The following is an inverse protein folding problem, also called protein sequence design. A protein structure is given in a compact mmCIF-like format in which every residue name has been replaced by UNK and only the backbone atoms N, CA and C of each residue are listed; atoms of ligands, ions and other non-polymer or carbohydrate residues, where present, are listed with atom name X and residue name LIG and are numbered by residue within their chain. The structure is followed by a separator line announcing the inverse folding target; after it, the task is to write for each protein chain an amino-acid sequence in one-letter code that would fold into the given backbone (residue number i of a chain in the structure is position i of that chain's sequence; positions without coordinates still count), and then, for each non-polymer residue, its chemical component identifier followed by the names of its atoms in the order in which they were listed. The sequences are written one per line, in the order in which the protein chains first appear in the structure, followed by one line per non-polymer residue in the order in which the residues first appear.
data_IF_108685158100
#
_entry.id   IF_108685158100
#
_cell.length_a   1.000
_cell.length_b   1.000
_cell.length_c   1.000
_cell.angle_alpha   90.00
_cell.angle_beta   90.00
_cell.angle_gamma   90.00
#
_symmetry.space_group_name_H-M   'P 1'
#
loop_
_entity.id
_entity.type
_entity.pdbx_description
1 polymer ?
2 non-polymer ?
3 non-polymer ?
4 non-polymer ?
5 water ?
#
# COMPACT_ATOMS: atom_id res chain seq x y z
N UNK A 3 32.04 -40.54 -24.17
CA UNK A 3 31.05 -39.52 -24.60
C UNK A 3 30.93 -38.42 -23.55
N UNK A 4 30.85 -37.17 -24.02
CA UNK A 4 30.76 -36.04 -23.11
C UNK A 4 29.41 -35.77 -22.47
N UNK A 5 29.33 -34.72 -21.63
CA UNK A 5 28.13 -34.31 -20.91
C UNK A 5 27.10 -33.60 -21.79
N UNK A 6 25.85 -33.59 -21.32
CA UNK A 6 24.73 -33.00 -22.02
C UNK A 6 24.49 -31.55 -21.64
N UNK A 7 23.80 -30.78 -22.50
CA UNK A 7 23.55 -29.38 -22.15
C UNK A 7 22.78 -29.26 -20.82
N UNK A 8 22.97 -28.15 -20.11
CA UNK A 8 22.31 -27.96 -18.83
C UNK A 8 20.83 -27.62 -18.97
N UNK A 9 20.02 -28.06 -18.01
CA UNK A 9 18.59 -27.79 -18.05
C UNK A 9 18.30 -26.42 -17.45
N UNK A 10 17.06 -25.99 -17.57
CA UNK A 10 16.67 -24.72 -17.02
C UNK A 10 16.04 -25.05 -15.67
N UNK A 11 16.04 -24.09 -14.77
CA UNK A 11 15.43 -24.27 -13.47
C UNK A 11 14.76 -22.95 -13.17
N UNK A 12 13.44 -22.95 -13.21
CA UNK A 12 12.67 -21.73 -12.99
C UNK A 12 11.58 -21.88 -11.95
N UNK A 13 11.32 -20.81 -11.21
CA UNK A 13 10.29 -20.82 -10.17
C UNK A 13 9.09 -20.05 -10.70
N UNK A 14 7.89 -20.47 -10.29
CA UNK A 14 6.65 -19.82 -10.75
C UNK A 14 5.57 -19.78 -9.67
N UNK A 15 4.80 -18.69 -9.62
CA UNK A 15 4.93 -17.51 -10.51
C UNK A 15 6.25 -16.72 -10.41
N UNK A 16 6.94 -16.81 -9.27
CA UNK A 16 8.19 -16.08 -9.09
C UNK A 16 9.18 -16.76 -8.14
N UNK A 17 10.44 -16.37 -8.22
CA UNK A 17 11.48 -16.92 -7.34
C UNK A 17 11.43 -16.13 -6.03
N UNK A 18 10.70 -15.03 -6.05
CA UNK A 18 10.52 -14.20 -4.85
C UNK A 18 9.16 -14.62 -4.33
N UNK A 19 9.15 -15.31 -3.21
CA UNK A 19 7.91 -15.80 -2.64
C UNK A 19 7.62 -15.30 -1.25
N UNK A 20 6.47 -14.64 -1.07
CA UNK A 20 6.14 -14.15 0.27
C UNK A 20 5.72 -15.35 1.12
N UNK A 21 6.14 -15.36 2.38
CA UNK A 21 5.81 -16.46 3.28
C UNK A 21 4.33 -16.78 3.21
N UNK A 22 3.99 -18.06 3.34
CA UNK A 22 2.61 -18.52 3.30
C UNK A 22 2.11 -18.66 1.86
N UNK A 23 2.82 -18.04 0.91
CA UNK A 23 2.40 -18.11 -0.48
C UNK A 23 3.03 -19.30 -1.19
N UNK A 24 2.43 -19.74 -2.32
CA UNK A 24 2.94 -20.89 -3.07
C UNK A 24 3.98 -20.58 -4.16
N UNK A 25 4.80 -21.59 -4.44
CA UNK A 25 5.84 -21.50 -5.47
C UNK A 25 6.17 -22.92 -5.93
N UNK A 26 6.31 -23.08 -7.24
CA UNK A 26 6.64 -24.37 -7.82
C UNK A 26 7.91 -24.28 -8.66
N UNK A 27 8.88 -25.15 -8.37
CA UNK A 27 10.15 -25.18 -9.08
C UNK A 27 10.07 -26.23 -10.18
N UNK A 28 10.62 -25.88 -11.34
CA UNK A 28 10.59 -26.80 -12.46
C UNK A 28 11.94 -26.92 -13.14
N UNK A 29 12.41 -28.17 -13.29
CA UNK A 29 13.66 -28.43 -13.98
C UNK A 29 13.23 -28.82 -15.40
N UNK A 30 13.96 -28.35 -16.41
CA UNK A 30 13.57 -28.69 -17.78
C UNK A 30 14.75 -28.79 -18.72
N UNK A 31 14.99 -29.98 -19.24
CA UNK A 31 16.09 -30.18 -20.18
C UNK A 31 15.51 -30.63 -21.50
N UNK A 32 16.35 -31.02 -22.48
CA UNK A 32 15.84 -31.46 -23.78
C UNK A 32 14.75 -32.54 -23.67
N UNK A 33 13.96 -32.71 -24.74
CA UNK A 33 12.91 -33.72 -24.70
C UNK A 33 13.45 -35.15 -24.61
N UNK A 34 12.77 -35.97 -23.82
CA UNK A 34 13.15 -37.36 -23.67
C UNK A 34 14.27 -37.78 -22.72
N UNK A 35 14.53 -37.04 -21.65
CA UNK A 35 15.59 -37.46 -20.73
C UNK A 35 15.09 -38.58 -19.80
N UNK A 36 16.02 -39.39 -19.29
CA UNK A 36 15.67 -40.50 -18.41
C UNK A 36 15.37 -40.13 -16.96
N UNK A 37 16.26 -39.35 -16.35
CA UNK A 37 16.09 -38.97 -14.95
C UNK A 37 16.37 -37.50 -14.71
N UNK A 38 15.68 -36.95 -13.71
CA UNK A 38 15.86 -35.56 -13.31
C UNK A 38 16.32 -35.57 -11.87
N UNK A 39 17.18 -34.64 -11.52
CA UNK A 39 17.65 -34.54 -10.14
C UNK A 39 17.64 -33.08 -9.68
N UNK A 40 16.81 -32.80 -8.69
CA UNK A 40 16.64 -31.46 -8.15
C UNK A 40 17.15 -31.41 -6.71
N UNK A 41 18.12 -30.55 -6.45
CA UNK A 41 18.68 -30.45 -5.12
C UNK A 41 18.67 -29.05 -4.53
N UNK A 42 18.78 -29.01 -3.20
CA UNK A 42 18.86 -27.76 -2.46
C UNK A 42 20.28 -27.81 -1.92
N UNK A 43 21.07 -26.78 -2.19
CA UNK A 43 22.46 -26.78 -1.74
C UNK A 43 22.69 -26.81 -0.23
N UNK A 44 21.76 -26.27 0.56
CA UNK A 44 21.90 -26.21 2.01
C UNK A 44 21.88 -27.57 2.70
N UNK A 45 21.10 -28.49 2.16
CA UNK A 45 21.00 -29.83 2.74
C UNK A 45 21.62 -30.85 1.82
N UNK A 46 21.94 -30.42 0.59
CA UNK A 46 22.53 -31.30 -0.41
C UNK A 46 21.55 -32.46 -0.70
N UNK A 47 20.38 -32.38 -0.07
CA UNK A 47 19.32 -33.38 -0.22
C UNK A 47 18.64 -33.13 -1.56
N UNK A 48 18.24 -34.20 -2.25
CA UNK A 48 17.63 -34.06 -3.55
C UNK A 48 16.39 -34.94 -3.74
N UNK A 49 15.80 -34.83 -4.92
CA UNK A 49 14.63 -35.60 -5.29
C UNK A 49 14.83 -35.90 -6.77
N UNK A 50 14.48 -37.11 -7.20
CA UNK A 50 14.67 -37.47 -8.60
C UNK A 50 13.47 -37.19 -9.50
N UNK A 51 12.96 -35.97 -9.43
CA UNK A 51 11.82 -35.53 -10.25
C UNK A 51 12.07 -34.06 -10.58
N UNK A 52 11.51 -33.60 -11.69
CA UNK A 52 11.71 -32.22 -12.13
C UNK A 52 10.88 -31.15 -11.42
N UNK A 53 9.74 -31.52 -10.84
CA UNK A 53 8.93 -30.51 -10.19
C UNK A 53 8.80 -30.61 -8.69
N UNK A 54 8.98 -29.47 -8.03
CA UNK A 54 8.84 -29.37 -6.58
C UNK A 54 7.75 -28.33 -6.32
N UNK A 55 6.72 -28.72 -5.59
CA UNK A 55 5.65 -27.79 -5.29
C UNK A 55 5.71 -27.41 -3.82
N UNK A 56 5.65 -26.11 -3.57
CA UNK A 56 5.67 -25.61 -2.20
C UNK A 56 4.34 -24.90 -1.99
N UNK A 57 3.38 -25.58 -1.32
CA UNK A 57 2.07 -24.99 -1.07
C UNK A 57 2.16 -23.68 -0.27
N UNK A 58 3.01 -23.68 0.75
CA UNK A 58 3.20 -22.50 1.58
C UNK A 58 4.69 -22.28 1.83
N UNK A 59 5.21 -21.19 1.30
CA UNK A 59 6.61 -20.84 1.41
C UNK A 59 7.08 -20.71 2.87
N UNK A 60 8.14 -21.42 3.23
CA UNK A 60 8.68 -21.37 4.58
C UNK A 60 10.10 -20.82 4.57
N UNK A 61 10.50 -20.23 5.69
CA UNK A 61 11.82 -19.64 5.84
C UNK A 61 12.90 -20.65 5.49
N UNK A 62 12.79 -21.86 6.05
CA UNK A 62 13.77 -22.92 5.82
C UNK A 62 13.77 -23.42 4.38
N UNK A 63 12.77 -23.01 3.60
CA UNK A 63 12.67 -23.45 2.21
C UNK A 63 13.35 -22.45 1.28
N UNK A 64 13.81 -21.33 1.84
CA UNK A 64 14.49 -20.32 1.03
C UNK A 64 15.90 -20.83 0.83
N UNK A 65 16.59 -20.28 -0.17
CA UNK A 65 17.96 -20.72 -0.44
C UNK A 65 18.20 -21.09 -1.89
N UNK A 66 19.37 -21.66 -2.15
CA UNK A 66 19.75 -22.07 -3.50
C UNK A 66 19.33 -23.48 -3.91
N UNK A 67 18.88 -23.61 -5.15
CA UNK A 67 18.48 -24.90 -5.71
C UNK A 67 19.20 -25.10 -7.04
N UNK A 68 19.39 -26.36 -7.41
CA UNK A 68 20.09 -26.69 -8.64
C UNK A 68 19.57 -28.01 -9.16
N UNK A 69 19.70 -28.25 -10.45
CA UNK A 69 19.22 -29.52 -10.98
C UNK A 69 20.00 -29.98 -12.20
N UNK A 70 20.03 -31.29 -12.39
CA UNK A 70 20.68 -31.93 -13.52
C UNK A 70 19.80 -33.08 -13.99
N UNK A 71 20.03 -33.55 -15.20
CA UNK A 71 19.27 -34.68 -15.69
C UNK A 71 20.23 -35.72 -16.25
N UNK A 72 19.81 -36.97 -16.22
CA UNK A 72 20.62 -38.06 -16.72
C UNK A 72 19.91 -38.76 -17.89
N UNK A 73 20.51 -38.73 -19.07
CA UNK A 73 19.93 -39.40 -20.22
C UNK A 73 20.88 -40.52 -20.58
N UNK A 74 20.38 -41.74 -20.62
CA UNK A 74 21.27 -42.85 -20.90
C UNK A 74 22.04 -42.96 -19.59
N UNK A 75 23.35 -42.85 -19.63
CA UNK A 75 24.13 -42.90 -18.40
C UNK A 75 24.92 -41.62 -18.29
N UNK A 76 24.67 -40.69 -19.21
CA UNK A 76 25.37 -39.41 -19.22
C UNK A 76 24.65 -38.31 -18.45
N UNK A 77 25.41 -37.55 -17.66
CA UNK A 77 24.87 -36.45 -16.90
C UNK A 77 25.00 -35.17 -17.72
N UNK A 78 24.23 -34.16 -17.33
CA UNK A 78 24.24 -32.87 -18.00
C UNK A 78 24.97 -31.91 -17.11
N UNK A 79 25.39 -30.79 -17.65
CA UNK A 79 26.04 -29.78 -16.84
C UNK A 79 24.92 -29.42 -15.88
N UNK A 80 25.25 -28.88 -14.69
CA UNK A 80 24.21 -28.51 -13.73
C UNK A 80 23.51 -27.23 -14.18
N UNK A 81 22.23 -27.10 -13.85
CA UNK A 81 21.50 -25.89 -14.24
C UNK A 81 22.08 -24.75 -13.44
N UNK A 82 21.72 -23.53 -13.82
CA UNK A 82 22.17 -22.37 -13.09
C UNK A 82 21.46 -22.48 -11.75
N UNK A 83 22.05 -21.89 -10.72
CA UNK A 83 21.45 -21.94 -9.40
C UNK A 83 20.20 -21.06 -9.34
N UNK A 84 19.14 -21.59 -8.73
CA UNK A 84 17.90 -20.85 -8.58
C UNK A 84 17.94 -20.39 -7.13
N UNK A 85 17.81 -19.07 -6.95
CA UNK A 85 17.84 -18.49 -5.60
C UNK A 85 16.41 -18.24 -5.12
N UNK A 86 15.84 -19.21 -4.42
CA UNK A 86 14.48 -19.08 -3.92
C UNK A 86 14.49 -18.14 -2.71
N UNK A 87 13.84 -17.00 -2.87
CA UNK A 87 13.80 -15.98 -1.82
C UNK A 87 12.46 -15.92 -1.08
N UNK A 88 12.53 -15.78 0.24
CA UNK A 88 11.33 -15.65 1.06
C UNK A 88 11.21 -14.17 1.45
N UNK A 89 10.10 -13.54 1.06
CA UNK A 89 9.86 -12.14 1.38
C UNK A 89 8.81 -12.08 2.49
N UNK A 90 8.82 -10.97 3.23
CA UNK A 90 7.87 -10.81 4.31
C UNK A 90 8.44 -11.44 5.57
N UNK A 91 9.75 -11.56 5.64
CA UNK A 91 10.39 -12.15 6.81
C UNK A 91 10.67 -11.08 7.85
N UNK A 92 10.76 -9.84 7.40
CA UNK A 92 11.04 -8.71 8.29
C UNK A 92 10.08 -7.57 7.98
N UNK A 93 10.06 -6.57 8.85
CA UNK A 93 9.23 -5.40 8.68
C UNK A 93 9.70 -4.66 7.44
N UNK A 94 8.75 -4.26 6.61
CA UNK A 94 9.04 -3.56 5.36
C UNK A 94 9.82 -2.26 5.57
N UNK A 95 10.73 -1.92 4.65
CA UNK A 95 11.47 -0.67 4.84
C UNK A 95 10.60 0.44 4.24
N UNK A 96 11.08 1.68 4.33
CA UNK A 96 10.33 2.80 3.77
C UNK A 96 11.14 3.42 2.66
N UNK A 97 10.49 3.56 1.51
CA UNK A 97 11.11 4.11 0.31
C UNK A 97 10.77 5.59 0.08
N UNK A 98 11.79 6.42 -0.06
CA UNK A 98 11.56 7.85 -0.29
C UNK A 98 12.48 8.39 -1.35
N UNK A 99 12.10 9.51 -1.93
CA UNK A 99 12.91 10.16 -2.96
C UNK A 99 13.87 11.12 -2.26
N UNK A 100 15.08 11.23 -2.78
CA UNK A 100 16.07 12.11 -2.19
C UNK A 100 16.37 13.27 -3.13
N UNK A 101 16.78 14.42 -2.57
CA UNK A 101 17.10 15.61 -3.37
C UNK A 101 18.21 15.38 -4.38
N UNK A 102 18.00 15.85 -5.61
CA UNK A 102 19.01 15.71 -6.63
C UNK A 102 19.73 17.03 -6.87
N UNK A 103 20.88 17.04 -7.56
CA UNK A 103 21.56 18.32 -7.77
C UNK A 103 20.74 19.30 -8.60
N UNK A 104 20.77 20.56 -8.19
CA UNK A 104 20.03 21.63 -8.85
C UNK A 104 20.34 21.74 -10.34
N UNK A 105 21.56 21.39 -10.72
CA UNK A 105 21.94 21.46 -12.12
C UNK A 105 21.56 20.13 -12.78
N UNK A 106 21.68 20.05 -14.10
CA UNK A 106 21.32 18.83 -14.83
C UNK A 106 21.87 17.57 -14.16
N UNK A 107 21.18 16.44 -14.37
CA UNK A 107 21.61 15.18 -13.77
C UNK A 107 21.41 13.96 -14.69
N UNK A 108 20.99 14.21 -15.92
CA UNK A 108 20.78 13.12 -16.87
C UNK A 108 19.73 12.09 -16.50
N UNK A 109 18.61 12.55 -15.98
CA UNK A 109 17.55 11.62 -15.61
C UNK A 109 17.80 10.83 -14.33
N UNK A 110 18.99 10.98 -13.77
CA UNK A 110 19.32 10.28 -12.53
C UNK A 110 18.27 10.57 -11.47
N UNK A 111 18.01 9.59 -10.62
CA UNK A 111 17.03 9.71 -9.54
C UNK A 111 17.59 8.94 -8.34
N UNK A 112 17.60 9.57 -7.17
CA UNK A 112 18.11 8.91 -5.99
C UNK A 112 16.98 8.56 -5.05
N UNK A 113 16.89 7.29 -4.70
CA UNK A 113 15.86 6.82 -3.79
C UNK A 113 16.55 6.30 -2.54
N UNK A 114 15.85 6.33 -1.41
CA UNK A 114 16.40 5.82 -0.16
C UNK A 114 15.54 4.70 0.36
N UNK A 115 16.15 3.56 0.64
CA UNK A 115 15.43 2.42 1.18
C UNK A 115 15.87 2.32 2.64
N UNK A 116 15.08 2.91 3.52
CA UNK A 116 15.40 2.97 4.94
C UNK A 116 14.72 1.97 5.85
N UNK A 117 15.54 1.25 6.59
CA UNK A 117 15.10 0.25 7.55
C UNK A 117 16.00 0.44 8.76
N UNK A 118 15.72 -0.23 9.88
CA UNK A 118 16.58 -0.04 11.04
C UNK A 118 17.23 -1.32 11.57
N UNK A 119 16.78 -2.46 11.06
CA UNK A 119 17.33 -3.77 11.48
C UNK A 119 18.86 -3.80 11.41
N UNK A 120 19.45 -2.87 10.67
CA UNK A 120 20.89 -2.85 10.54
C UNK A 120 21.32 -3.68 9.34
N UNK A 121 20.38 -3.97 8.44
CA UNK A 121 20.65 -4.76 7.25
C UNK A 121 21.66 -4.10 6.33
N UNK A 122 22.33 -4.90 5.51
CA UNK A 122 23.35 -4.37 4.61
C UNK A 122 23.12 -4.70 3.14
N UNK A 123 21.90 -5.04 2.77
CA UNK A 123 21.62 -5.34 1.38
C UNK A 123 20.25 -4.79 1.02
N UNK A 124 20.14 -4.21 -0.16
CA UNK A 124 18.89 -3.62 -0.60
C UNK A 124 18.57 -3.97 -2.03
N UNK A 125 17.32 -4.30 -2.29
CA UNK A 125 16.92 -4.62 -3.64
C UNK A 125 15.80 -3.67 -4.01
N UNK A 126 16.07 -2.80 -4.95
CA UNK A 126 15.07 -1.83 -5.37
C UNK A 126 14.53 -2.23 -6.73
N UNK A 127 13.23 -2.08 -6.96
CA UNK A 127 12.70 -2.43 -8.26
C UNK A 127 11.51 -1.62 -8.75
N UNK A 128 11.48 -1.45 -10.06
CA UNK A 128 10.40 -0.75 -10.72
C UNK A 128 9.48 -1.84 -11.26
N UNK A 129 8.22 -1.80 -10.83
CA UNK A 129 7.25 -2.77 -11.29
C UNK A 129 7.08 -2.67 -12.80
N UNK A 130 6.89 -3.81 -13.44
CA UNK A 130 6.69 -3.82 -14.87
C UNK A 130 5.23 -4.10 -15.17
N UNK A 131 4.55 -3.13 -15.77
CA UNK A 131 3.13 -3.28 -16.11
C UNK A 131 2.96 -4.21 -17.31
N UNK A 132 1.81 -4.92 -17.39
CA UNK A 132 1.53 -5.84 -18.49
C UNK A 132 1.07 -5.15 -19.77
N UNK A 133 0.74 -5.94 -20.79
CA UNK A 133 0.29 -5.42 -22.08
C UNK A 133 -1.15 -4.91 -21.99
N UNK A 134 -1.60 -4.12 -22.99
CA UNK A 134 -0.97 -3.62 -24.21
C UNK A 134 0.22 -2.69 -24.04
N UNK A 135 0.95 -2.82 -22.93
CA UNK A 135 2.10 -1.96 -22.67
C UNK A 135 3.36 -2.75 -22.40
N UNK A 136 3.21 -3.90 -21.75
CA UNK A 136 4.32 -4.78 -21.43
C UNK A 136 5.60 -4.03 -21.12
N UNK A 137 5.76 -3.62 -19.87
CA UNK A 137 6.95 -2.91 -19.44
C UNK A 137 7.70 -3.87 -18.55
N UNK A 138 8.99 -4.08 -18.81
CA UNK A 138 9.78 -5.00 -17.99
C UNK A 138 10.07 -4.48 -16.60
N UNK A 139 10.28 -5.41 -15.67
CA UNK A 139 10.62 -5.04 -14.31
C UNK A 139 12.09 -4.64 -14.43
N UNK A 140 12.54 -3.78 -13.54
CA UNK A 140 13.93 -3.35 -13.55
C UNK A 140 14.44 -3.40 -12.12
N UNK A 141 15.38 -4.30 -11.88
CA UNK A 141 15.95 -4.47 -10.56
C UNK A 141 17.23 -3.68 -10.33
N UNK A 142 17.42 -3.25 -9.09
CA UNK A 142 18.58 -2.47 -8.67
C UNK A 142 19.02 -2.98 -7.31
N UNK A 143 20.27 -3.40 -7.20
CA UNK A 143 20.75 -3.91 -5.93
C UNK A 143 21.86 -3.02 -5.41
N UNK A 144 21.87 -2.76 -4.10
CA UNK A 144 22.90 -1.92 -3.50
C UNK A 144 23.32 -2.46 -2.14
N UNK A 145 24.53 -2.08 -1.71
CA UNK A 145 25.06 -2.51 -0.42
C UNK A 145 24.84 -1.43 0.61
N UNK A 146 24.05 -0.43 0.24
CA UNK A 146 23.72 0.69 1.11
C UNK A 146 22.32 1.21 0.76
N UNK A 147 21.59 1.76 1.74
CA UNK A 147 20.23 2.29 1.58
C UNK A 147 19.97 3.40 0.59
N UNK A 148 20.99 4.16 0.21
CA UNK A 148 20.77 5.23 -0.74
C UNK A 148 21.21 4.82 -2.14
N UNK A 149 20.24 4.75 -3.06
CA UNK A 149 20.49 4.32 -4.42
C UNK A 149 20.09 5.32 -5.51
N UNK A 150 21.04 5.63 -6.39
CA UNK A 150 20.77 6.55 -7.48
C UNK A 150 20.44 5.76 -8.73
N UNK A 151 19.28 6.01 -9.32
CA UNK A 151 18.90 5.30 -10.53
C UNK A 151 19.18 6.22 -11.71
N UNK A 152 20.14 5.81 -12.55
CA UNK A 152 20.52 6.59 -13.71
C UNK A 152 19.44 6.52 -14.78
N UNK A 153 19.09 7.69 -15.32
CA UNK A 153 18.07 7.78 -16.36
C UNK A 153 16.91 6.88 -15.96
N UNK A 154 16.33 7.18 -14.80
CA UNK A 154 15.23 6.39 -14.27
C UNK A 154 13.98 6.47 -15.14
N UNK A 155 13.31 5.32 -15.27
CA UNK A 155 12.09 5.24 -16.05
C UNK A 155 10.91 5.50 -15.14
N UNK A 156 9.87 6.13 -15.67
CA UNK A 156 8.66 6.38 -14.89
C UNK A 156 8.10 5.03 -14.49
N UNK A 157 7.55 4.96 -13.28
CA UNK A 157 6.98 3.70 -12.83
C UNK A 157 6.76 3.64 -11.34
N UNK A 158 6.30 2.48 -10.88
CA UNK A 158 6.05 2.24 -9.47
C UNK A 158 7.26 1.52 -8.91
N UNK A 159 7.81 2.05 -7.83
CA UNK A 159 8.99 1.44 -7.21
C UNK A 159 8.74 0.91 -5.82
N UNK A 160 9.47 -0.13 -5.45
CA UNK A 160 9.36 -0.74 -4.13
C UNK A 160 10.74 -1.28 -3.83
N UNK A 161 11.06 -1.45 -2.55
CA UNK A 161 12.36 -1.98 -2.20
C UNK A 161 12.26 -2.99 -1.06
N UNK A 162 13.32 -3.77 -0.92
CA UNK A 162 13.44 -4.79 0.11
C UNK A 162 14.79 -4.64 0.75
N UNK A 163 14.88 -4.98 2.02
CA UNK A 163 16.15 -4.91 2.72
C UNK A 163 16.42 -6.29 3.29
N UNK A 164 17.69 -6.64 3.41
CA UNK A 164 18.07 -7.92 3.97
C UNK A 164 19.55 -7.94 4.30
N UNK A 165 19.96 -9.01 4.95
CA UNK A 165 21.33 -9.20 5.38
C UNK A 165 22.10 -10.17 4.50
N UNK A 166 23.37 -9.87 4.28
CA UNK A 166 24.24 -10.72 3.47
C UNK A 166 24.49 -12.06 4.15
N UNK A 167 24.12 -12.16 5.42
CA UNK A 167 24.28 -13.36 6.22
C UNK A 167 23.22 -14.40 5.85
N UNK A 168 22.05 -13.92 5.44
CA UNK A 168 20.92 -14.76 5.02
C UNK A 168 20.31 -14.03 3.83
N UNK A 169 21.04 -13.96 2.71
CA UNK A 169 20.64 -13.30 1.46
C UNK A 169 19.32 -13.73 0.83
N UNK A 170 18.76 -14.82 1.33
CA UNK A 170 17.50 -15.33 0.78
C UNK A 170 16.27 -15.09 1.64
N UNK A 171 16.47 -14.39 2.75
CA UNK A 171 15.39 -14.03 3.66
C UNK A 171 15.24 -12.51 3.59
N UNK A 172 14.29 -12.07 2.78
CA UNK A 172 14.06 -10.66 2.59
C UNK A 172 12.91 -10.15 3.43
N UNK A 173 12.88 -8.83 3.60
CA UNK A 173 11.82 -8.16 4.34
C UNK A 173 10.58 -8.18 3.46
N UNK A 174 9.52 -7.56 3.95
CA UNK A 174 8.30 -7.45 3.15
C UNK A 174 8.62 -6.24 2.26
N UNK A 175 7.89 -6.09 1.14
CA UNK A 175 8.14 -4.97 0.23
C UNK A 175 7.72 -3.65 0.83
N UNK A 176 8.47 -2.59 0.57
CA UNK A 176 8.13 -1.27 1.10
C UNK A 176 6.84 -0.76 0.44
N UNK A 177 6.31 0.35 0.94
CA UNK A 177 5.12 0.94 0.32
C UNK A 177 5.58 1.48 -1.03
N UNK A 178 4.70 1.47 -2.03
CA UNK A 178 5.03 1.94 -3.38
C UNK A 178 5.32 3.43 -3.57
N UNK A 179 6.22 3.72 -4.50
CA UNK A 179 6.58 5.08 -4.84
C UNK A 179 6.43 5.20 -6.35
N UNK A 180 5.60 6.14 -6.79
CA UNK A 180 5.34 6.36 -8.21
C UNK A 180 6.20 7.49 -8.74
N UNK A 181 7.21 7.12 -9.52
CA UNK A 181 8.11 8.09 -10.12
C UNK A 181 7.61 8.55 -11.49
N UNK A 182 7.45 9.86 -11.64
CA UNK A 182 7.00 10.41 -12.92
C UNK A 182 8.14 11.28 -13.45
N UNK A 183 8.95 10.72 -14.33
CA UNK A 183 10.08 11.45 -14.89
C UNK A 183 9.62 12.58 -15.80
N UNK A 184 10.30 13.72 -15.71
CA UNK A 184 9.96 14.91 -16.49
C UNK A 184 11.22 15.59 -17.00
N UNK B 1 -41.65 41.81 13.09
CA UNK B 1 -42.67 41.24 12.16
C UNK B 1 -42.10 40.14 11.30
N UNK B 2 -40.99 40.42 10.64
CA UNK B 2 -40.34 39.44 9.76
C UNK B 2 -39.01 39.01 10.37
N UNK B 3 -38.94 39.04 11.71
CA UNK B 3 -37.73 38.66 12.43
C UNK B 3 -37.52 37.14 12.29
N UNK B 4 -36.82 36.77 11.22
CA UNK B 4 -36.57 35.37 10.93
C UNK B 4 -35.53 34.68 11.79
N UNK B 5 -35.22 33.40 11.49
CA UNK B 5 -34.24 32.62 12.23
C UNK B 5 -32.85 33.24 12.27
N UNK B 6 -32.26 33.21 13.47
CA UNK B 6 -30.93 33.71 13.69
C UNK B 6 -29.92 32.98 12.82
N UNK B 7 -28.82 33.66 12.47
CA UNK B 7 -27.76 33.08 11.64
C UNK B 7 -27.21 31.76 12.20
N UNK B 8 -27.05 30.76 11.34
CA UNK B 8 -26.57 29.45 11.76
C UNK B 8 -25.21 29.46 12.45
N UNK B 9 -25.03 28.61 13.47
CA UNK B 9 -23.75 28.55 14.17
C UNK B 9 -22.81 27.66 13.38
N UNK B 10 -21.61 27.48 13.92
CA UNK B 10 -20.64 26.61 13.27
C UNK B 10 -20.59 25.33 14.09
N UNK B 11 -20.25 24.23 13.42
CA UNK B 11 -20.12 22.94 14.07
C UNK B 11 -18.94 22.24 13.43
N UNK B 12 -17.85 22.13 14.16
CA UNK B 12 -16.68 21.47 13.61
C UNK B 12 -16.18 20.37 14.51
N UNK B 13 -15.34 19.51 13.96
CA UNK B 13 -14.76 18.39 14.69
C UNK B 13 -13.25 18.55 14.79
N UNK B 14 -12.73 18.48 16.01
CA UNK B 14 -11.31 18.62 16.24
C UNK B 14 -10.74 17.32 16.78
N UNK B 15 -9.54 16.94 16.33
CA UNK B 15 -8.78 17.70 15.33
C UNK B 15 -9.26 17.48 13.89
N UNK B 16 -10.16 16.52 13.70
CA UNK B 16 -10.67 16.22 12.36
C UNK B 16 -11.99 15.47 12.29
N UNK B 17 -12.62 15.50 11.11
CA UNK B 17 -13.89 14.82 10.83
C UNK B 17 -13.65 13.35 10.54
N UNK B 18 -12.48 13.04 9.98
CA UNK B 18 -12.11 11.66 9.67
C UNK B 18 -11.49 11.14 10.96
N UNK B 19 -12.24 10.31 11.68
CA UNK B 19 -11.77 9.79 12.97
C UNK B 19 -11.62 8.28 13.01
N UNK B 20 -10.38 7.79 13.15
CA UNK B 20 -10.20 6.33 13.22
C UNK B 20 -10.78 5.81 14.51
N UNK B 21 -11.30 4.58 14.47
CA UNK B 21 -11.88 3.98 15.67
C UNK B 21 -10.96 4.12 16.87
N UNK B 22 -11.55 4.21 18.05
CA UNK B 22 -10.82 4.33 19.29
C UNK B 22 -10.01 5.63 19.44
N UNK B 23 -10.08 6.50 18.44
CA UNK B 23 -9.36 7.77 18.54
C UNK B 23 -10.32 8.87 19.02
N UNK B 24 -9.78 9.96 19.57
CA UNK B 24 -10.60 11.07 20.07
C UNK B 24 -11.11 12.08 19.04
N UNK B 25 -12.25 12.69 19.36
CA UNK B 25 -12.82 13.73 18.51
C UNK B 25 -13.68 14.66 19.34
N UNK B 26 -13.54 15.94 19.10
CA UNK B 26 -14.32 16.93 19.84
C UNK B 26 -15.22 17.68 18.87
N UNK B 27 -16.53 17.65 19.13
CA UNK B 27 -17.47 18.37 18.29
C UNK B 27 -17.82 19.66 19.00
N UNK B 28 -17.55 20.78 18.34
CA UNK B 28 -17.78 22.09 18.91
C UNK B 28 -18.77 22.94 18.10
N UNK B 29 -19.85 23.34 18.76
CA UNK B 29 -20.88 24.17 18.15
C UNK B 29 -20.55 25.59 18.59
N UNK B 30 -20.46 26.52 17.64
CA UNK B 30 -20.14 27.90 17.99
C UNK B 30 -21.05 28.94 17.35
N UNK B 31 -21.68 29.74 18.21
CA UNK B 31 -22.55 30.79 17.72
C UNK B 31 -21.96 32.13 18.12
N UNK B 32 -22.59 33.24 17.72
CA UNK B 32 -22.04 34.55 18.08
C UNK B 32 -22.25 34.78 19.58
N UNK B 33 -21.68 35.86 20.14
CA UNK B 33 -21.89 36.09 21.57
C UNK B 33 -23.36 36.34 21.84
N UNK B 34 -23.87 35.84 22.95
CA UNK B 34 -25.27 36.07 23.29
C UNK B 34 -26.16 34.84 23.24
N UNK B 35 -25.54 33.67 23.10
CA UNK B 35 -26.31 32.45 23.05
C UNK B 35 -26.80 32.12 24.46
N UNK B 36 -28.07 31.74 24.57
CA UNK B 36 -28.64 31.40 25.87
C UNK B 36 -28.70 29.91 25.99
N UNK B 37 -28.81 29.25 24.85
CA UNK B 37 -28.92 27.81 24.83
C UNK B 37 -28.38 27.22 23.55
N UNK B 38 -27.59 26.17 23.70
CA UNK B 38 -27.02 25.46 22.58
C UNK B 38 -27.72 24.13 22.52
N UNK B 39 -27.67 23.50 21.36
CA UNK B 39 -28.29 22.20 21.18
C UNK B 39 -27.57 21.47 20.06
N UNK B 40 -26.86 20.40 20.43
CA UNK B 40 -26.13 19.62 19.45
C UNK B 40 -26.89 18.31 19.34
N UNK B 41 -27.11 17.85 18.12
CA UNK B 41 -27.87 16.63 17.92
C UNK B 41 -27.33 15.70 16.85
N UNK B 42 -27.48 14.40 17.08
CA UNK B 42 -27.06 13.38 16.13
C UNK B 42 -28.34 13.05 15.37
N UNK B 43 -28.37 13.37 14.09
CA UNK B 43 -29.55 13.17 13.25
C UNK B 43 -30.17 11.77 13.19
N UNK B 44 -29.38 10.72 13.33
CA UNK B 44 -29.91 9.36 13.24
C UNK B 44 -30.75 8.92 14.42
N UNK B 45 -30.50 9.53 15.58
CA UNK B 45 -31.22 9.17 16.79
C UNK B 45 -32.18 10.24 17.28
N UNK B 46 -32.04 11.45 16.76
CA UNK B 46 -32.90 12.56 17.19
C UNK B 46 -32.68 12.75 18.69
N UNK B 47 -31.47 12.44 19.14
CA UNK B 47 -31.09 12.61 20.54
C UNK B 47 -30.14 13.79 20.60
N UNK B 48 -30.53 14.83 21.33
CA UNK B 48 -29.70 16.01 21.44
C UNK B 48 -29.28 16.32 22.88
N UNK B 49 -28.32 17.24 23.01
CA UNK B 49 -27.81 17.68 24.30
C UNK B 49 -27.91 19.18 24.33
N UNK B 50 -27.81 19.76 25.52
CA UNK B 50 -27.91 21.20 25.67
C UNK B 50 -26.54 21.87 25.72
N UNK B 51 -25.49 21.09 25.54
CA UNK B 51 -24.13 21.63 25.59
C UNK B 51 -23.54 21.84 24.20
N UNK B 52 -22.73 22.88 24.06
CA UNK B 52 -22.10 23.19 22.78
C UNK B 52 -21.01 22.19 22.38
N UNK B 53 -20.44 21.48 23.35
CA UNK B 53 -19.37 20.54 23.05
C UNK B 53 -19.65 19.08 23.34
N UNK B 54 -19.40 18.22 22.35
CA UNK B 54 -19.57 16.78 22.53
C UNK B 54 -18.21 16.15 22.36
N UNK B 55 -17.63 15.66 23.45
CA UNK B 55 -16.32 15.02 23.40
C UNK B 55 -16.43 13.51 23.35
N UNK B 56 -15.82 12.91 22.33
CA UNK B 56 -15.81 11.47 22.14
C UNK B 56 -14.35 11.02 22.35
N UNK B 57 -14.03 10.48 23.54
CA UNK B 57 -12.66 10.03 23.82
C UNK B 57 -12.16 8.95 22.88
N UNK B 58 -13.01 7.96 22.62
CA UNK B 58 -12.67 6.87 21.71
C UNK B 58 -13.76 6.67 20.66
N UNK B 59 -13.47 7.05 19.42
CA UNK B 59 -14.44 6.94 18.33
C UNK B 59 -15.00 5.52 18.12
N UNK B 60 -16.33 5.42 18.11
CA UNK B 60 -17.02 4.14 17.94
C UNK B 60 -17.83 4.19 16.66
N UNK B 61 -18.22 3.02 16.15
CA UNK B 61 -18.99 2.96 14.91
C UNK B 61 -20.37 3.63 15.06
N UNK B 62 -20.96 3.50 16.24
CA UNK B 62 -22.27 4.06 16.50
C UNK B 62 -22.28 5.56 16.65
N UNK B 63 -21.11 6.15 16.80
CA UNK B 63 -21.02 7.59 16.97
C UNK B 63 -20.71 8.26 15.63
N UNK B 64 -20.56 7.45 14.59
CA UNK B 64 -20.29 7.97 13.24
C UNK B 64 -21.61 8.40 12.67
N UNK B 65 -21.61 9.45 11.86
CA UNK B 65 -22.87 9.91 11.28
C UNK B 65 -23.00 11.41 11.13
N UNK B 66 -24.22 11.87 10.87
CA UNK B 66 -24.49 13.29 10.67
C UNK B 66 -24.88 14.00 11.98
N UNK B 67 -24.34 15.20 12.16
CA UNK B 67 -24.67 16.00 13.33
C UNK B 67 -24.98 17.42 12.89
N UNK B 68 -25.85 18.07 13.65
CA UNK B 68 -26.22 19.46 13.39
C UNK B 68 -26.41 20.07 14.78
N UNK B 69 -26.29 21.38 14.85
CA UNK B 69 -26.49 22.06 16.11
C UNK B 69 -27.14 23.39 15.80
N UNK B 70 -27.87 23.91 16.77
CA UNK B 70 -28.55 25.18 16.63
C UNK B 70 -28.45 25.83 18.00
N UNK B 71 -28.88 27.08 18.10
CA UNK B 71 -28.83 27.77 19.36
C UNK B 71 -29.99 28.71 19.43
N UNK B 72 -30.31 29.14 20.65
CA UNK B 72 -31.40 30.04 20.88
C UNK B 72 -30.92 31.29 21.61
N UNK B 73 -31.33 32.44 21.09
CA UNK B 73 -31.01 33.74 21.69
C UNK B 73 -32.36 34.42 21.85
N UNK B 74 -32.74 34.69 23.10
CA UNK B 74 -34.04 35.28 23.34
C UNK B 74 -35.05 34.17 23.13
N UNK B 75 -36.11 34.46 22.40
CA UNK B 75 -37.11 33.42 22.13
C UNK B 75 -36.94 32.96 20.69
N UNK B 76 -35.77 33.28 20.12
CA UNK B 76 -35.45 32.93 18.74
C UNK B 76 -34.41 31.83 18.57
N UNK B 77 -34.73 30.86 17.73
CA UNK B 77 -33.82 29.77 17.41
C UNK B 77 -33.11 30.16 16.11
N UNK B 78 -31.88 29.68 15.95
CA UNK B 78 -31.12 30.00 14.78
C UNK B 78 -31.34 28.95 13.71
N UNK B 79 -30.72 29.16 12.55
CA UNK B 79 -30.80 28.18 11.48
C UNK B 79 -29.87 27.09 11.94
N UNK B 80 -30.06 25.86 11.46
CA UNK B 80 -29.15 24.82 11.90
C UNK B 80 -27.79 25.00 11.21
N UNK B 81 -26.73 24.53 11.86
CA UNK B 81 -25.39 24.64 11.29
C UNK B 81 -25.37 23.70 10.11
N UNK B 82 -24.35 23.79 9.26
CA UNK B 82 -24.24 22.86 8.14
C UNK B 82 -24.08 21.50 8.82
N UNK B 83 -24.49 20.43 8.16
CA UNK B 83 -24.33 19.14 8.82
C UNK B 83 -22.87 18.70 8.87
N UNK B 84 -22.44 18.30 10.06
CA UNK B 84 -21.10 17.79 10.25
C UNK B 84 -21.19 16.30 9.97
N UNK B 85 -20.45 15.82 8.99
CA UNK B 85 -20.48 14.41 8.68
C UNK B 85 -19.31 13.72 9.39
N UNK B 86 -19.60 13.12 10.55
CA UNK B 86 -18.60 12.44 11.35
C UNK B 86 -18.31 11.02 10.83
N UNK B 87 -17.14 10.86 10.24
CA UNK B 87 -16.71 9.60 9.66
C UNK B 87 -15.79 8.82 10.59
N UNK B 88 -16.00 7.51 10.64
CA UNK B 88 -15.19 6.62 11.44
C UNK B 88 -14.31 5.83 10.47
N UNK B 89 -13.01 5.82 10.70
CA UNK B 89 -12.14 5.06 9.80
C UNK B 89 -11.57 3.87 10.55
N UNK B 90 -11.09 2.89 9.80
CA UNK B 90 -10.54 1.68 10.38
C UNK B 90 -11.64 0.67 10.64
N UNK B 91 -12.79 0.88 10.03
CA UNK B 91 -13.92 -0.01 10.24
C UNK B 91 -13.75 -1.28 9.41
N UNK B 92 -12.88 -1.22 8.42
CA UNK B 92 -12.65 -2.36 7.54
C UNK B 92 -11.18 -2.47 7.15
N UNK B 93 -10.83 -3.60 6.52
CA UNK B 93 -9.45 -3.81 6.08
C UNK B 93 -9.13 -2.71 5.07
N UNK B 94 -7.91 -2.22 5.10
CA UNK B 94 -7.50 -1.17 4.19
C UNK B 94 -7.45 -1.62 2.73
N UNK B 95 -7.76 -0.71 1.81
CA UNK B 95 -7.71 -1.09 0.38
C UNK B 95 -6.26 -0.87 -0.08
N UNK B 96 -5.96 -1.15 -1.35
CA UNK B 96 -4.61 -0.93 -1.83
C UNK B 96 -4.64 0.17 -2.89
N UNK B 97 -3.62 1.02 -2.86
CA UNK B 97 -3.51 2.13 -3.80
C UNK B 97 -2.32 1.88 -4.72
N UNK B 98 -2.52 2.03 -6.02
CA UNK B 98 -1.47 1.78 -7.00
C UNK B 98 -1.73 2.64 -8.21
N UNK B 99 -0.74 2.71 -9.11
CA UNK B 99 -0.89 3.51 -10.31
C UNK B 99 -1.47 2.68 -11.44
N UNK B 109 2.31 15.17 -15.41
CA UNK B 109 1.34 15.99 -16.19
C UNK B 109 -0.10 15.61 -15.87
N UNK B 110 -0.32 14.35 -15.48
CA UNK B 110 -1.64 13.84 -15.15
C UNK B 110 -1.51 12.34 -14.89
N UNK B 111 -1.80 11.92 -13.66
CA UNK B 111 -1.69 10.52 -13.29
C UNK B 111 -3.00 9.91 -12.81
N UNK B 112 -3.19 8.61 -13.07
CA UNK B 112 -4.39 7.91 -12.64
C UNK B 112 -4.04 6.81 -11.66
N UNK B 113 -4.68 6.84 -10.50
CA UNK B 113 -4.46 5.85 -9.46
C UNK B 113 -5.73 5.03 -9.29
N UNK B 114 -5.59 3.80 -8.83
CA UNK B 114 -6.74 2.94 -8.62
C UNK B 114 -6.76 2.44 -7.19
N UNK B 115 -7.88 2.65 -6.51
CA UNK B 115 -8.05 2.21 -5.14
C UNK B 115 -8.76 0.86 -5.19
N UNK B 116 -8.00 -0.19 -4.90
CA UNK B 116 -8.54 -1.55 -4.94
C UNK B 116 -8.93 -2.08 -3.58
N UNK B 117 -10.21 -2.46 -3.47
CA UNK B 117 -10.76 -3.01 -2.23
C UNK B 117 -11.37 -4.39 -2.48
N UNK B 118 -11.66 -5.13 -1.41
CA UNK B 118 -12.22 -6.47 -1.55
C UNK B 118 -13.68 -6.64 -1.13
N UNK B 119 -14.13 -5.93 -0.11
CA UNK B 119 -15.50 -6.05 0.39
C UNK B 119 -16.58 -5.73 -0.64
N UNK B 120 -16.19 -5.32 -1.84
CA UNK B 120 -17.18 -4.99 -2.84
C UNK B 120 -17.87 -3.66 -2.58
N UNK B 121 -17.16 -2.75 -1.90
CA UNK B 121 -17.73 -1.43 -1.63
C UNK B 121 -17.88 -0.73 -2.96
N UNK B 122 -18.57 0.41 -2.98
CA UNK B 122 -18.78 1.15 -4.21
C UNK B 122 -18.35 2.62 -4.06
N UNK B 123 -17.66 2.91 -2.96
CA UNK B 123 -17.20 4.27 -2.71
C UNK B 123 -15.72 4.32 -2.40
N UNK B 124 -15.09 5.43 -2.77
CA UNK B 124 -13.66 5.63 -2.57
C UNK B 124 -13.35 7.09 -2.29
N UNK B 125 -12.33 7.31 -1.47
CA UNK B 125 -11.90 8.65 -1.14
C UNK B 125 -10.39 8.64 -1.21
N UNK B 126 -9.83 9.57 -1.95
CA UNK B 126 -8.38 9.67 -2.07
C UNK B 126 -7.97 11.07 -1.64
N UNK B 127 -6.87 11.18 -0.91
CA UNK B 127 -6.40 12.48 -0.49
C UNK B 127 -4.88 12.60 -0.41
N UNK B 128 -4.38 13.77 -0.80
CA UNK B 128 -2.95 14.06 -0.77
C UNK B 128 -2.68 14.75 0.54
N UNK B 129 -1.76 14.21 1.34
CA UNK B 129 -1.44 14.80 2.61
C UNK B 129 -1.12 16.29 2.45
N UNK B 130 -1.43 17.08 3.47
CA UNK B 130 -1.15 18.49 3.39
C UNK B 130 0.32 18.71 3.12
N UNK B 139 -3.20 19.48 1.14
CA UNK B 139 -4.45 18.67 1.16
C UNK B 139 -5.20 18.74 -0.16
N UNK B 140 -5.99 17.71 -0.42
CA UNK B 140 -6.80 17.62 -1.64
C UNK B 140 -7.55 16.29 -1.62
N UNK B 141 -8.89 16.35 -1.71
CA UNK B 141 -9.70 15.15 -1.71
C UNK B 141 -10.34 14.81 -3.05
N UNK B 142 -10.51 13.52 -3.28
CA UNK B 142 -11.11 13.02 -4.51
C UNK B 142 -12.02 11.85 -4.15
N UNK B 143 -13.33 12.08 -4.23
CA UNK B 143 -14.31 11.05 -3.91
C UNK B 143 -14.89 10.55 -5.23
N UNK B 144 -15.00 9.23 -5.39
CA UNK B 144 -15.52 8.68 -6.63
C UNK B 144 -16.20 7.32 -6.45
N UNK B 145 -17.20 7.06 -7.28
CA UNK B 145 -17.94 5.79 -7.24
C UNK B 145 -17.33 4.79 -8.21
N UNK B 146 -16.01 4.88 -8.37
CA UNK B 146 -15.26 3.99 -9.28
C UNK B 146 -13.85 3.83 -8.73
N UNK B 147 -13.38 2.58 -8.58
CA UNK B 147 -12.03 2.29 -8.06
C UNK B 147 -10.87 2.89 -8.83
N UNK B 148 -11.16 3.66 -9.87
CA UNK B 148 -10.11 4.28 -10.69
C UNK B 148 -10.24 5.79 -10.77
N UNK B 149 -9.38 6.49 -10.03
CA UNK B 149 -9.39 7.96 -9.99
C UNK B 149 -8.19 8.52 -10.73
N UNK B 150 -8.41 9.63 -11.43
CA UNK B 150 -7.35 10.27 -12.19
C UNK B 150 -7.09 11.69 -11.73
N UNK B 151 -6.01 11.89 -11.00
CA UNK B 151 -5.65 13.22 -10.52
C UNK B 151 -5.23 14.07 -11.70
N UNK B 152 -5.88 15.23 -11.85
CA UNK B 152 -5.58 16.16 -12.94
C UNK B 152 -4.17 16.71 -12.85
N UNK B 153 -3.93 17.60 -11.90
CA UNK B 153 -2.60 18.18 -11.74
C UNK B 153 -1.67 17.22 -10.99
N UNK B 154 -0.77 16.58 -11.73
CA UNK B 154 0.18 15.63 -11.15
C UNK B 154 1.10 16.33 -10.14
N UNK B 155 0.61 16.54 -8.93
CA UNK B 155 1.38 17.20 -7.88
C UNK B 155 2.05 16.24 -6.91
N UNK B 156 3.37 16.27 -6.90
CA UNK B 156 4.17 15.42 -6.02
C UNK B 156 3.56 15.45 -4.62
N UNK B 157 3.54 14.29 -3.95
CA UNK B 157 2.99 14.22 -2.62
C UNK B 157 2.70 12.79 -2.19
N UNK B 158 2.15 12.63 -0.98
CA UNK B 158 1.83 11.33 -0.43
C UNK B 158 0.33 11.06 -0.47
N UNK B 159 -0.09 10.01 -1.20
CA UNK B 159 -1.49 9.67 -1.33
C UNK B 159 -1.93 8.46 -0.50
N UNK B 160 -3.22 8.43 -0.18
CA UNK B 160 -3.85 7.35 0.58
C UNK B 160 -5.33 7.32 0.22
N UNK B 161 -5.92 6.13 0.20
CA UNK B 161 -7.35 6.04 -0.12
C UNK B 161 -8.13 5.18 0.87
N UNK B 162 -9.43 5.45 0.93
CA UNK B 162 -10.34 4.73 1.80
C UNK B 162 -11.43 4.15 0.93
N UNK B 163 -11.98 3.01 1.33
CA UNK B 163 -13.05 2.38 0.57
C UNK B 163 -14.26 2.18 1.48
N UNK B 164 -15.45 2.35 0.93
CA UNK B 164 -16.67 2.18 1.71
C UNK B 164 -17.92 1.97 0.87
N UNK B 165 -19.01 1.59 1.56
CA UNK B 165 -20.29 1.34 0.93
C UNK B 165 -21.20 2.56 1.04
N UNK B 166 -21.91 2.87 -0.05
CA UNK B 166 -22.81 4.02 -0.05
C UNK B 166 -24.03 3.75 0.84
N UNK B 167 -24.11 2.53 1.35
CA UNK B 167 -25.20 2.14 2.22
C UNK B 167 -24.92 2.61 3.65
N UNK B 168 -23.64 2.78 3.95
CA UNK B 168 -23.15 3.25 5.25
C UNK B 168 -21.98 4.16 4.90
N UNK B 169 -22.27 5.28 4.23
CA UNK B 169 -21.29 6.28 3.79
C UNK B 169 -20.42 6.93 4.87
N UNK B 170 -20.62 6.57 6.13
CA UNK B 170 -19.85 7.16 7.23
C UNK B 170 -18.97 6.17 7.97
N UNK B 171 -19.00 4.91 7.53
CA UNK B 171 -18.16 3.87 8.12
C UNK B 171 -17.11 3.54 7.06
N UNK B 172 -15.90 4.08 7.26
CA UNK B 172 -14.81 3.86 6.31
C UNK B 172 -13.75 2.85 6.75
N UNK B 173 -13.09 2.27 5.76
CA UNK B 173 -12.04 1.28 6.00
C UNK B 173 -10.81 1.97 6.58
N UNK B 174 -9.79 1.19 6.86
CA UNK B 174 -8.53 1.75 7.35
C UNK B 174 -7.92 2.32 6.08
N UNK B 175 -7.11 3.38 6.21
CA UNK B 175 -6.48 3.97 5.03
C UNK B 175 -5.55 2.98 4.37
N UNK B 176 -5.37 3.12 3.06
CA UNK B 176 -4.46 2.25 2.33
C UNK B 176 -3.03 2.66 2.68
N UNK B 177 -2.07 1.79 2.36
CA UNK B 177 -0.68 2.14 2.60
C UNK B 177 -0.45 3.36 1.69
N UNK B 178 0.38 4.30 2.12
CA UNK B 178 0.63 5.48 1.30
C UNK B 178 1.36 5.18 0.00
N UNK B 179 0.97 5.89 -1.06
CA UNK B 179 1.61 5.73 -2.35
C UNK B 179 2.29 7.08 -2.56
N UNK B 180 3.62 7.09 -2.57
CA UNK B 180 4.35 8.34 -2.73
C UNK B 180 4.48 8.74 -4.19
N UNK B 181 3.79 9.82 -4.57
CA UNK B 181 3.86 10.29 -5.93
C UNK B 181 5.01 11.29 -6.01
N UNK B 182 5.94 11.09 -6.93
CA UNK B 182 7.04 12.02 -7.05
C UNK B 182 7.36 12.38 -8.51
N UNK B 183 7.06 13.62 -8.87
CA UNK B 183 7.30 14.11 -10.23
C UNK B 183 8.60 14.89 -10.33
N UNK B 184 9.40 14.53 -11.34
CA UNK B 184 10.68 15.17 -11.57
C UNK B 184 10.59 16.26 -12.65
#
# INVERSE_FOLDING_TARGET
GQSGPLPKPSLQALPSSLVPLEKPVTLRCQGPPGVDLYRLEKLSSSRYQDQAVLFIPAMKRSLAGRYRCSYQNGSLWSLPSDQLELVATGVFAKPSLSAQPGPAVSSGGDVTLQCQTRYGFDQFALYKEGDPAPYKNPERWYRASFPIITVTAAHSGTYRCYSFSSRDPYLWSAPSDPLELVVT
GQSGPLPKPSLQALPSSLVPLEKPVTLRCQGPPGVDLYRLEKLSSSRYQDQAVLFIPAMKRSLAGRYRCSYQNGSLWSLPSDQLELVATGVFAKPSLSAQPGPAVSSGGDVTLQCQTRYGFDQFALYKEGDPAPYKNPERWYRASFPIITVTAAHSGTYRCYSFSSRDPYLWSAPSDPLELVVT
#
